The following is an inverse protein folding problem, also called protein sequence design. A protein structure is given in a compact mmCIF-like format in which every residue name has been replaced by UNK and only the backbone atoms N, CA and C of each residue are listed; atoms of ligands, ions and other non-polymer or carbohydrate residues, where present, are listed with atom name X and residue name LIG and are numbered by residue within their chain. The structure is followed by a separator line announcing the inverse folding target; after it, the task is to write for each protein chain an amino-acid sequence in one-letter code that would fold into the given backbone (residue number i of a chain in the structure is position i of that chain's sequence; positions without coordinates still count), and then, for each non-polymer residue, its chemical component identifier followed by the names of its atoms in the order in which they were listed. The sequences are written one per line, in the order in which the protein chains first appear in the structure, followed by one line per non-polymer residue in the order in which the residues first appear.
data_IF_944522100532
#
_entry.id   IF_944522100532
#
_cell.length_a   1.000
_cell.length_b   1.000
_cell.length_c   1.000
_cell.angle_alpha   90.00
_cell.angle_beta   90.00
_cell.angle_gamma   90.00
#
_symmetry.space_group_name_H-M   'P 1'
#
loop_
_entity.id
_entity.type
_entity.pdbx_description
1 polymer ?
#
# COMPACT_ATOMS: atom_id res chain seq x y z
N UNK A 1 -28.39 12.23 -5.41
CA UNK A 1 -27.81 10.82 -4.27
C UNK A 1 -27.42 9.77 -4.66
N UNK A 2 -26.11 9.57 -4.91
CA UNK A 2 -25.28 8.83 -5.18
C UNK A 2 -25.43 7.40 -4.40
N UNK A 3 -26.32 5.96 -4.33
CA UNK A 3 -25.62 5.32 -3.87
C UNK A 3 -24.71 4.97 -3.24
N UNK A 4 -24.81 5.10 -1.69
CA UNK A 4 -23.84 4.60 -0.80
C UNK A 4 -22.59 3.35 -1.49
N UNK A 5 -21.66 3.84 -1.94
CA UNK A 5 -20.50 2.73 -2.40
C UNK A 5 -20.77 1.43 -1.33
N UNK A 6 -20.67 0.33 -0.75
CA UNK A 6 -20.48 0.21 0.61
C UNK A 6 -19.62 -0.93 0.23
N UNK A 7 -18.27 -0.44 -0.45
CA UNK A 7 -17.39 -1.45 -0.97
C UNK A 7 -16.60 -0.62 0.69
N UNK A 8 -15.43 -1.49 0.70
CA UNK A 8 -14.15 -0.97 1.18
C UNK A 8 -13.13 -0.93 0.38
N UNK A 9 -12.70 0.36 -0.34
CA UNK A 9 -11.34 0.38 -1.58
C UNK A 9 -9.86 0.09 -0.75
N UNK A 10 -9.36 0.11 -1.82
CA UNK A 10 -7.63 0.89 -1.42
C UNK A 10 -7.33 2.19 -1.78
N UNK A 11 -6.77 2.78 -1.14
CA UNK A 11 -6.12 4.41 -1.63
C UNK A 11 -5.71 3.66 -2.94
N UNK A 12 -5.18 4.47 -4.06
CA UNK A 12 -4.78 4.69 -5.05
C UNK A 12 -3.19 4.32 -4.69
N UNK A 13 -2.29 4.76 -3.93
CA UNK A 13 -1.29 5.02 -3.59
C UNK A 13 -1.19 3.71 -2.30
N UNK A 14 -1.13 2.87 -2.95
CA UNK A 14 -1.20 2.21 -1.63
C UNK A 14 0.04 1.40 -0.86
N UNK A 15 1.09 1.56 -1.36
CA UNK A 15 2.49 1.36 -0.76
C UNK A 15 3.23 3.11 0.27
N UNK A 16 2.26 3.81 -0.46
CA UNK A 16 2.72 4.92 0.08
C UNK A 16 1.37 6.03 1.29
N UNK A 17 0.00 5.21 1.22
CA UNK A 17 -1.27 5.00 1.61
C UNK A 17 -1.02 4.31 3.05
N UNK A 18 -1.94 5.43 4.31
CA UNK A 18 -1.85 4.39 5.62
C UNK A 18 -1.46 5.17 6.86
N UNK A 19 -1.83 4.25 7.45
CA UNK A 19 -1.29 5.13 9.29
C UNK A 19 0.36 5.10 9.34
N UNK A 20 1.32 4.24 8.77
CA UNK A 20 2.09 3.38 8.95
C UNK A 20 3.36 4.69 8.32
N UNK A 21 3.02 5.12 6.80
CA UNK A 21 3.43 6.23 6.25
C UNK A 21 3.11 7.55 6.87
N UNK A 22 1.77 7.23 7.63
CA UNK A 22 1.38 9.39 8.16
C UNK A 22 2.25 9.52 8.98
N UNK A 23 2.46 8.08 10.01
CA UNK A 23 3.10 7.97 11.15
C UNK A 23 4.25 8.40 11.40
N UNK A 24 4.91 8.03 10.21
CA UNK A 24 6.33 7.53 10.63
C UNK A 24 7.10 9.57 9.83
N UNK A 25 5.90 10.07 8.57
CA UNK A 25 5.96 11.34 7.98
C UNK A 25 6.00 12.45 9.52
N UNK A 26 4.82 12.10 10.55
CA UNK A 26 4.48 12.48 11.67
C UNK A 26 6.03 12.65 12.61
N UNK A 27 6.70 11.65 13.06
CA UNK A 27 7.57 11.25 13.35
C UNK A 27 8.81 11.73 13.23
N UNK A 28 9.30 12.13 11.65
CA UNK A 28 10.40 12.59 11.42
C UNK A 28 10.25 14.51 11.16
N UNK A 29 8.64 14.77 11.07
CA UNK A 29 8.63 16.53 10.91
C UNK A 29 8.25 17.19 12.09
N UNK A 30 7.78 16.05 13.00
CA UNK A 30 7.15 16.28 14.32
C UNK A 30 5.78 17.07 14.21
N UNK A 31 4.94 17.00 13.05
CA UNK A 31 3.83 17.62 12.62
C UNK A 31 2.70 16.54 12.36
N UNK A 32 2.13 16.47 13.24
CA UNK A 32 0.67 15.90 12.30
C UNK A 32 -0.42 16.23 11.47
N UNK A 33 -0.32 15.67 10.05
CA UNK A 33 -0.79 15.65 9.18
C UNK A 33 -2.70 15.42 10.05
N UNK A 34 -3.60 16.28 9.10
CA UNK A 34 -4.68 15.53 9.58
C UNK A 34 -5.27 14.37 8.66
N UNK A 35 -5.88 13.68 8.72
CA UNK A 35 -6.31 12.96 7.73
C UNK A 35 -7.34 13.46 6.90
N UNK A 36 -7.03 13.07 4.90
CA UNK A 36 -8.02 13.29 4.67
C UNK A 36 -9.80 13.15 4.26
N UNK A 37 -10.27 13.74 4.03
CA UNK A 37 -12.15 13.83 4.16
C UNK A 37 -11.84 12.64 2.88
N UNK A 38 -11.35 12.41 1.75
CA UNK A 38 -12.22 12.18 0.76
C UNK A 38 -10.07 11.92 0.11
N UNK A 39 -10.70 10.24 -0.64
CA UNK A 39 -9.44 10.17 -1.22
C UNK A 39 -9.55 9.19 -2.52
N UNK A 40 -8.64 9.21 -3.26
CA UNK A 40 -8.83 8.82 -4.56
C UNK A 40 -8.72 7.12 -4.37
N UNK A 41 -9.15 6.19 -4.56
CA UNK A 41 -8.97 4.37 -5.18
C UNK A 41 -8.46 3.99 -5.94
N UNK A 42 -8.00 2.93 -5.56
CA UNK A 42 -7.50 1.99 -6.76
C UNK A 42 -8.42 1.72 -7.91
N UNK A 43 -9.43 1.74 -7.51
CA UNK A 43 -10.55 1.49 -8.79
C UNK A 43 -11.24 2.89 -9.74
N UNK A 44 -10.58 4.10 -8.89
CA UNK A 44 -10.79 5.32 -9.57
C UNK A 44 -11.86 6.18 -9.14
N UNK A 45 -12.65 5.63 -8.04
CA UNK A 45 -13.82 6.46 -7.54
C UNK A 45 -13.11 7.30 -6.05
N UNK A 46 -13.35 8.73 -6.12
CA UNK A 46 -13.28 9.45 -5.23
C UNK A 46 -14.12 8.67 -3.79
N UNK A 47 -13.74 8.49 -2.52
CA UNK A 47 -14.34 8.50 -1.48
C UNK A 47 -13.86 8.64 -0.23
N UNK A 48 -14.76 8.59 0.93
CA UNK A 48 -14.62 8.97 2.17
C UNK A 48 -12.92 8.13 2.49
N UNK A 49 -12.24 8.89 3.43
CA UNK A 49 -10.61 8.04 3.40
C UNK A 49 -11.69 6.96 4.47
N UNK A 50 -12.62 7.16 5.61
CA UNK A 50 -13.08 6.09 6.09
C UNK A 50 -13.65 4.50 5.52
N UNK A 51 -13.85 5.04 4.70
CA UNK A 51 -14.04 3.54 3.88
C UNK A 51 -13.00 3.31 2.68
N UNK A 52 -11.41 3.11 3.01
CA UNK A 52 -10.28 2.50 3.06
C UNK A 52 -9.37 2.12 3.94
N UNK A 53 -9.36 0.89 3.38
CA UNK A 53 -8.01 -0.15 4.33
C UNK A 53 -7.09 -0.81 3.69
N UNK A 54 -6.21 -0.40 4.51
CA UNK A 54 -4.77 -1.30 3.76
C UNK A 54 -4.67 -2.46 3.96
N UNK A 55 -5.66 -3.12 4.74
CA UNK A 55 -5.41 -4.60 4.98
C UNK A 55 -6.57 -5.52 4.08
N UNK A 56 -5.52 -6.75 2.97
CA UNK A 56 -6.60 -7.52 2.75
C UNK A 56 -8.02 -7.65 2.45
N UNK A 57 -7.88 -8.79 4.27
CA UNK A 57 -9.21 -9.14 4.52
C UNK A 57 -10.31 -8.09 4.74
N UNK A 58 -10.20 -6.77 4.75
CA UNK A 58 -10.92 -5.81 5.06
C UNK A 58 -11.69 -5.01 3.75
N UNK A 59 -10.79 -5.43 2.10
CA UNK A 59 -11.53 -4.74 0.92
C UNK A 59 -12.30 -5.27 0.02
N UNK A 60 -13.40 -4.96 0.18
CA UNK A 60 -14.45 -5.67 -0.39
C UNK A 60 -14.98 -5.36 -1.87
N UNK A 61 -14.25 -4.12 -2.78
CA UNK A 61 -13.85 -3.96 -3.61
C UNK A 61 -13.18 -4.70 -4.63
N UNK A 62 -13.60 -5.32 -5.05
CA UNK A 62 -12.63 -6.28 -6.19
C UNK A 62 -11.65 -5.76 -7.27
N UNK A 63 -11.93 -4.78 -7.78
CA UNK A 63 -11.11 -3.75 -8.65
C UNK A 63 -9.94 -3.24 -8.11
N UNK A 64 -10.74 -2.76 -6.74
CA UNK A 64 -9.66 -2.12 -5.55
C UNK A 64 -8.43 -3.73 -5.22
N UNK A 65 -8.73 -4.28 -4.87
CA UNK A 65 -7.97 -5.64 -4.85
C UNK A 65 -7.31 -6.05 -5.80
N UNK A 66 -7.48 -6.14 -7.41
CA UNK A 66 -6.71 -6.18 -8.54
C UNK A 66 -5.72 -4.88 -8.41
N UNK A 67 -6.35 -3.85 -8.12
CA UNK A 67 -5.21 -2.92 -8.16
C UNK A 67 -3.78 -3.53 -6.95
N UNK A 68 -4.01 -3.62 -5.81
CA UNK A 68 -3.50 -3.55 -4.78
C UNK A 68 -2.71 -4.92 -4.89
N UNK A 69 -2.80 -6.25 -5.90
CA UNK A 69 -2.24 -6.92 -6.05
C UNK A 69 -1.19 -6.90 -7.09
N UNK A 70 -1.50 -5.76 -7.88
CA UNK A 70 -0.97 -5.34 -8.84
C UNK A 70 0.62 -4.26 -8.62
N UNK A 71 -0.11 -3.39 -7.77
CA UNK A 71 1.21 -2.60 -6.89
C UNK A 71 2.35 -3.49 -6.01
N UNK A 72 1.79 -4.37 -5.16
CA UNK A 72 2.59 -5.01 -4.50
C UNK A 72 3.66 -5.80 -5.00
N UNK A 73 3.04 -6.63 -6.20
CA UNK A 73 3.81 -7.65 -7.46
C UNK A 73 4.84 -6.56 -7.83
N UNK A 74 4.52 -5.48 -8.65
CA UNK A 74 5.60 -4.61 -8.83
C UNK A 74 6.26 -4.31 -7.67
N UNK A 75 5.77 -3.82 -6.74
CA UNK A 75 7.02 -3.38 -5.89
C UNK A 75 8.15 -4.66 -5.58
N UNK A 76 7.70 -5.33 -5.24
CA UNK A 76 8.48 -6.79 -4.85
C UNK A 76 9.76 -7.01 -5.89
N UNK A 77 9.26 -6.81 -7.35
CA UNK A 77 10.17 -6.97 -7.96
C UNK A 77 11.25 -5.72 -8.56
N UNK A 78 10.57 -4.44 -7.81
CA UNK A 78 11.53 -3.21 -7.75
C UNK A 78 12.45 -3.31 -6.83
N UNK A 79 11.89 -3.87 -5.60
CA UNK A 79 12.71 -4.29 -4.82
C UNK A 79 14.09 -5.45 -4.48
N UNK A 80 13.75 -6.45 -5.29
CA UNK A 80 14.49 -7.58 -6.04
C UNK A 80 15.23 -7.07 -6.89
N UNK A 81 15.07 -6.30 -7.41
CA UNK A 81 16.01 -5.56 -8.42
C UNK A 81 17.55 -4.34 -7.76
N UNK A 82 16.48 -3.55 -6.89
CA UNK A 82 17.31 -2.74 -6.29
C UNK A 82 18.74 -3.57 -5.30
N UNK A 83 18.16 -4.58 -4.82
CA UNK A 83 19.08 -5.66 -3.41
C UNK A 83 19.91 -6.58 -4.73
N UNK A 84 20.14 -6.75 -5.92
CA UNK A 84 20.77 -7.10 -7.07
C UNK A 84 22.27 -6.86 -6.90
N UNK A 85 22.52 -5.81 -6.33
CA UNK A 85 23.73 -4.46 -6.38
C UNK A 85 24.21 -4.52 -5.42
N UNK A 86 25.51 -3.85 -5.26
CA UNK A 86 25.94 -3.39 -4.22
C UNK A 86 25.12 -1.66 -3.83
N UNK A 87 24.65 -1.48 -2.92
CA UNK A 87 24.01 -0.51 -2.64
C UNK A 87 24.84 0.30 -1.52
N UNK A 88 25.59 1.69 -1.86
CA UNK A 88 26.73 2.28 -1.13
C UNK A 88 26.08 3.10 -0.20
N UNK A 89 26.44 3.06 1.11
CA UNK A 89 25.82 3.76 2.04
C UNK A 89 24.74 3.23 2.81
N UNK A 90 24.45 1.68 2.32
CA UNK A 90 22.71 1.38 3.19
C UNK A 90 23.58 -0.21 3.50
N UNK A 91 23.01 -0.03 5.12
CA UNK A 91 23.28 -1.46 5.96
C UNK A 91 22.15 -2.35 5.85
N UNK A 92 21.90 -2.47 4.11
CA UNK A 92 20.99 -4.16 4.10
C UNK A 92 21.53 -4.53 3.36
N UNK A 93 21.37 -6.46 4.22
CA UNK A 93 21.83 -7.42 3.46
C UNK A 93 20.75 -8.09 2.89
N UNK A 94 21.33 -8.95 1.72
CA UNK A 94 20.41 -9.19 0.24
C UNK A 94 19.43 -10.11 0.95
N UNK A 95 19.85 -10.73 2.04
CA UNK A 95 18.82 -11.52 3.28
C UNK A 95 17.39 -10.88 3.80
N UNK A 96 18.00 -9.63 4.17
CA UNK A 96 16.71 -8.64 4.45
C UNK A 96 15.94 -8.66 2.88
N UNK A 97 16.48 -7.96 2.19
CA UNK A 97 15.43 -7.68 0.68
C UNK A 97 15.09 -8.74 0.28
N UNK A 98 15.59 -10.13 0.55
CA UNK A 98 14.70 -11.52 -0.02
C UNK A 98 13.30 -11.70 0.75
N UNK A 99 13.74 -11.19 2.19
CA UNK A 99 12.73 -11.57 2.99
C UNK A 99 11.41 -10.63 3.13
N UNK A 100 11.93 -9.13 2.94
CA UNK A 100 11.03 -8.05 2.00
C UNK A 100 10.35 -8.43 0.75
N UNK A 101 10.92 -8.81 -0.35
CA UNK A 101 10.61 -9.48 -1.52
C UNK A 101 9.19 -10.48 -1.32
N UNK A 102 9.86 -11.33 -0.30
CA UNK A 102 8.33 -12.85 -0.19
C UNK A 102 7.42 -12.15 0.58
N UNK A 103 7.59 -11.10 1.68
CA UNK A 103 6.99 -10.66 2.76
C UNK A 103 5.37 -9.75 1.77
N UNK A 104 6.35 -8.88 0.57
CA UNK A 104 5.53 -8.06 0.04
C UNK A 104 4.50 -9.33 -1.21
N UNK A 105 5.32 -10.17 -1.94
CA UNK A 105 4.80 -11.01 -2.79
C UNK A 105 3.40 -11.84 -1.91
N UNK A 106 3.28 -12.08 -0.53
CA UNK A 106 2.67 -12.44 0.45
C UNK A 106 1.60 -11.83 0.76
N UNK A 107 1.41 -10.68 0.80
CA UNK A 107 0.36 -9.52 0.61
C UNK A 107 0.32 -9.30 -0.52
N UNK A 108 0.66 -9.35 -1.48
CA UNK A 108 0.03 -9.19 -3.31
C UNK A 108 -1.06 -10.86 -3.16
N UNK A 109 -0.63 -11.80 -2.86
CA UNK A 109 -1.37 -12.96 -2.66
C UNK A 109 -2.70 -12.89 -2.29
N UNK A 110 -2.68 -12.06 -0.90
CA UNK A 110 -3.92 -12.18 0.03
C UNK A 110 -4.66 -11.15 -0.41
N UNK A 111 -4.44 -10.38 -1.98
CA UNK A 111 -5.42 -9.21 -2.28
C UNK A 111 -6.01 -10.06 -3.57
N UNK A 112 -5.31 -10.88 -4.42
CA UNK A 112 -6.18 -11.86 -5.16
C UNK A 112 -7.22 -12.85 -5.04
N UNK A 113 -6.97 -13.27 -3.83
CA UNK A 113 -9.01 -13.92 -3.27
C UNK A 113 -10.32 -13.13 -3.66
#
# INVERSE_FOLDING_TARGET
MSETDPHIHVEQKVLEAGPTVRNLVSSMLGRVTDAPSVVTTGCGLQVPYAMTSPRPECVTCLACREHAHREYLRFAGRIERLGRGPMPGVNITGDQVAEAVERLRDLARRFSG
#
